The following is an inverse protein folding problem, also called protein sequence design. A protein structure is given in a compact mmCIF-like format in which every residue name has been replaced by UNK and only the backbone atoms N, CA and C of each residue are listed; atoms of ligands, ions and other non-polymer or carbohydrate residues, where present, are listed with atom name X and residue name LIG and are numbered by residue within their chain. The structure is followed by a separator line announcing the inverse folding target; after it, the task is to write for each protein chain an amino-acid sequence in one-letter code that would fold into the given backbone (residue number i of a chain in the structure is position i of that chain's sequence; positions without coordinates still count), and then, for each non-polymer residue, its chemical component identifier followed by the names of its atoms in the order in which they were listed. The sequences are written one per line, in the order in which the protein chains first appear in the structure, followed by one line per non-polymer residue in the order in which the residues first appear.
data_IF_686284769531
#
_entry.id   IF_686284769531
#
_cell.length_a   1.000
_cell.length_b   1.000
_cell.length_c   1.000
_cell.angle_alpha   90.00
_cell.angle_beta   90.00
_cell.angle_gamma   90.00
#
_symmetry.space_group_name_H-M   'P 1'
#
loop_
_entity.id
_entity.type
_entity.pdbx_description
1 polymer ?
#
# COMPACT_ATOMS: atom_id res chain seq x y z
N UNK A 1 2.05 -42.52 -3.55
CA UNK A 1 0.75 -41.47 -3.39
C UNK A 1 1.61 -39.91 -4.49
N UNK A 2 0.40 -39.74 -4.64
CA UNK A 2 0.54 -38.40 -5.36
C UNK A 2 0.93 -37.27 -5.41
N UNK A 3 2.16 -36.98 -5.59
CA UNK A 3 2.74 -35.25 -5.11
C UNK A 3 2.03 -34.59 -6.10
N UNK A 4 1.40 -33.85 -5.87
CA UNK A 4 0.70 -32.62 -6.68
C UNK A 4 2.20 -31.28 -6.87
N UNK A 5 1.71 -31.02 -8.01
CA UNK A 5 2.91 -29.36 -8.42
C UNK A 5 1.69 -28.48 -9.37
N UNK A 6 2.10 -27.53 -8.80
CA UNK A 6 1.14 -26.28 -9.59
C UNK A 6 2.16 -24.75 -9.22
N UNK A 7 2.43 -24.44 -11.03
CA UNK A 7 3.42 -23.05 -11.02
C UNK A 7 2.63 -22.03 -11.40
N UNK A 8 2.64 -20.54 -10.86
CA UNK A 8 2.08 -19.53 -11.50
C UNK A 8 3.29 -18.97 -11.94
N UNK A 9 3.64 -18.77 -13.36
CA UNK A 9 4.72 -17.64 -13.63
C UNK A 9 4.22 -16.51 -14.07
N UNK A 10 5.38 -15.47 -14.10
CA UNK A 10 4.93 -13.86 -14.72
C UNK A 10 6.76 -14.14 -15.28
N UNK A 11 6.51 -12.59 -15.70
CA UNK A 11 7.72 -12.21 -16.80
C UNK A 11 8.76 -11.96 -15.86
N UNK A 12 9.31 -12.00 -14.43
CA UNK A 12 10.63 -11.81 -14.05
C UNK A 12 10.10 -12.82 -12.55
N UNK A 13 9.18 -12.84 -12.01
CA UNK A 13 9.09 -14.15 -10.89
C UNK A 13 8.43 -15.30 -11.53
N UNK A 14 8.87 -16.66 -10.82
CA UNK A 14 8.29 -17.68 -10.97
C UNK A 14 7.91 -18.77 -9.93
N UNK A 15 6.73 -19.29 -9.19
CA UNK A 15 5.90 -19.34 -7.91
C UNK A 15 5.56 -21.16 -8.51
N UNK A 16 6.65 -21.98 -7.58
CA UNK A 16 5.86 -23.40 -7.63
C UNK A 16 5.47 -23.91 -6.35
N UNK A 17 4.49 -24.31 -5.92
CA UNK A 17 4.11 -25.47 -4.70
C UNK A 17 3.72 -26.29 -5.18
N UNK A 18 4.38 -27.32 -3.91
CA UNK A 18 3.96 -28.71 -4.38
C UNK A 18 3.58 -29.04 -3.07
N UNK A 19 2.87 -30.28 -3.30
CA UNK A 19 2.34 -30.75 -1.95
C UNK A 19 1.00 -31.76 -2.03
N UNK A 20 0.10 -32.42 -1.12
CA UNK A 20 -0.39 -33.57 -1.26
C UNK A 20 -2.02 -33.09 -0.64
N UNK A 21 -3.03 -33.68 -1.38
CA UNK A 21 -4.30 -33.85 -1.02
C UNK A 21 -4.63 -34.02 0.78
N UNK A 22 -5.57 -33.52 1.66
CA UNK A 22 -5.93 -33.04 2.43
C UNK A 22 -7.40 -33.96 2.41
N UNK A 23 -7.11 -35.89 2.36
CA UNK A 23 -8.39 -36.54 2.30
C UNK A 23 -8.50 -36.53 3.84
N UNK A 24 -8.29 -36.19 5.01
CA UNK A 24 -9.14 -36.03 6.24
C UNK A 24 -10.50 -34.74 6.34
N UNK A 25 -10.06 -33.87 4.87
CA UNK A 25 -10.52 -32.64 4.89
C UNK A 25 -11.46 -32.58 4.15
N UNK A 26 -12.08 -33.88 3.48
CA UNK A 26 -12.76 -34.34 2.03
C UNK A 26 -12.18 -33.57 0.98
N UNK A 27 -10.71 -33.73 0.38
CA UNK A 27 -10.41 -33.07 -0.29
C UNK A 27 -10.85 -33.59 -1.50
N UNK A 28 -10.89 -33.29 -2.82
CA UNK A 28 -10.63 -34.19 -4.09
C UNK A 28 -9.72 -34.22 -4.39
N UNK A 29 -9.32 -35.42 -5.07
CA UNK A 29 -7.68 -35.59 -5.98
C UNK A 29 -7.68 -34.50 -6.96
N UNK A 30 -6.14 -34.30 -6.54
CA UNK A 30 -5.88 -32.92 -7.38
C UNK A 30 -5.51 -31.16 -6.86
N UNK A 31 -6.04 -31.30 -5.39
CA UNK A 31 -6.17 -30.20 -4.52
C UNK A 31 -4.76 -30.48 -3.45
N UNK A 32 -4.44 -29.02 -3.38
CA UNK A 32 -2.72 -29.36 -2.40
C UNK A 32 -3.83 -29.28 -1.21
N UNK A 33 -3.81 -29.84 -0.29
CA UNK A 33 -4.31 -29.30 0.69
C UNK A 33 -3.02 -29.21 2.40
N UNK A 34 -1.95 -30.10 1.81
CA UNK A 34 -1.09 -29.91 2.50
C UNK A 34 0.47 -29.54 2.26
N UNK A 35 0.66 -28.22 1.76
CA UNK A 35 2.24 -27.78 1.59
C UNK A 35 3.48 -28.77 1.84
N UNK A 36 3.67 -29.44 0.87
CA UNK A 36 5.28 -29.73 1.24
C UNK A 36 6.18 -28.99 0.82
N UNK A 37 6.59 -28.24 -0.07
CA UNK A 37 7.38 -27.49 -0.86
C UNK A 37 6.84 -26.48 -1.23
N UNK A 38 7.78 -24.94 -1.67
CA UNK A 38 7.59 -23.97 -2.50
C UNK A 38 8.71 -23.58 -3.13
N UNK A 39 8.90 -22.75 -4.24
CA UNK A 39 10.19 -22.57 -4.62
C UNK A 39 9.35 -21.29 -5.92
N UNK A 40 10.23 -20.19 -5.09
CA UNK A 40 10.29 -18.58 -5.93
C UNK A 40 11.59 -18.46 -6.74
N UNK A 41 11.24 -18.61 -8.03
CA UNK A 41 12.72 -17.30 -8.77
C UNK A 41 11.99 -16.46 -8.85
N UNK A 42 13.05 -15.51 -9.12
CA UNK A 42 13.15 -14.29 -9.58
C UNK A 42 13.82 -14.09 -10.35
N UNK A 43 14.24 -13.07 -11.32
CA UNK A 43 15.01 -13.48 -12.38
C UNK A 43 16.17 -12.58 -11.72
N UNK A 44 17.69 -12.94 -11.89
CA UNK A 44 18.39 -12.53 -11.39
C UNK A 44 18.65 -12.24 -10.16
N UNK A 45 18.24 -13.14 -9.20
CA UNK A 45 18.21 -13.48 -8.07
C UNK A 45 18.03 -14.76 -7.63
N UNK A 46 19.00 -14.89 -6.47
CA UNK A 46 19.07 -16.68 -6.10
C UNK A 46 17.21 -17.57 -5.55
N UNK A 47 17.30 -18.54 -5.64
CA UNK A 47 16.14 -19.12 -5.66
C UNK A 47 15.94 -19.15 -4.34
N UNK A 48 14.60 -18.85 -4.15
CA UNK A 48 13.76 -18.72 -2.42
C UNK A 48 13.39 -20.07 -1.95
N UNK A 49 13.83 -20.81 -1.06
CA UNK A 49 13.04 -22.09 -0.51
C UNK A 49 12.84 -21.94 0.81
N UNK A 50 11.76 -22.47 1.61
CA UNK A 50 11.69 -22.75 2.85
C UNK A 50 10.58 -23.89 3.12
N UNK A 51 10.38 -23.68 4.55
CA UNK A 51 8.97 -23.99 4.72
C UNK A 51 7.60 -23.68 4.72
N UNK A 52 6.42 -24.23 5.23
CA UNK A 52 5.00 -23.24 5.04
C UNK A 52 5.47 -22.17 5.56
N UNK A 53 5.81 -21.87 7.09
CA UNK A 53 5.80 -20.62 7.44
C UNK A 53 6.52 -19.35 7.10
N UNK A 54 7.71 -19.47 6.00
CA UNK A 54 8.30 -18.70 5.30
C UNK A 54 7.28 -18.32 4.06
N UNK A 55 6.65 -19.27 3.61
CA UNK A 55 5.40 -18.58 2.30
C UNK A 55 4.68 -18.11 3.20
N UNK A 56 4.02 -18.33 4.24
CA UNK A 56 3.18 -17.69 5.20
C UNK A 56 4.02 -16.28 5.24
N UNK A 57 4.49 -16.36 5.92
CA UNK A 57 5.23 -14.73 6.06
C UNK A 57 5.83 -14.04 4.80
N UNK A 58 5.58 -14.66 3.71
CA UNK A 58 5.82 -13.86 2.39
C UNK A 58 5.12 -13.77 2.07
N UNK A 59 3.70 -14.36 2.27
CA UNK A 59 2.08 -13.36 1.77
C UNK A 59 1.83 -12.42 2.82
N UNK A 60 2.06 -12.58 3.93
CA UNK A 60 1.60 -11.71 5.45
C UNK A 60 2.32 -10.64 5.10
N UNK A 61 3.40 -10.34 4.63
CA UNK A 61 4.85 -9.30 4.57
C UNK A 61 4.52 -8.68 2.53
N UNK A 62 4.66 -9.65 2.18
CA UNK A 62 4.85 -8.54 0.59
C UNK A 62 3.73 -7.94 0.21
N UNK A 63 2.14 -8.69 0.62
CA UNK A 63 0.78 -8.48 -0.11
C UNK A 63 0.26 -7.01 0.48
N UNK A 64 0.92 -7.23 1.60
CA UNK A 64 0.08 -5.33 2.49
C UNK A 64 1.41 -4.18 2.02
N UNK A 65 2.47 -4.83 1.92
CA UNK A 65 3.90 -3.86 1.25
C UNK A 65 3.06 -3.50 0.27
N UNK A 66 2.85 -4.42 -0.95
CA UNK A 66 2.82 -3.75 -2.65
C UNK A 66 1.60 -2.78 -2.31
N UNK A 67 0.12 -2.69 -1.16
CA UNK A 67 -1.23 -2.12 -1.11
C UNK A 67 0.08 -0.69 -0.69
N UNK A 68 0.58 -0.77 0.45
CA UNK A 68 1.23 0.35 0.85
C UNK A 68 2.17 1.28 -0.39
N UNK A 69 2.44 0.73 -1.04
CA UNK A 69 3.41 1.25 -1.80
C UNK A 69 2.46 1.64 -3.13
N UNK A 70 1.50 1.36 -3.43
CA UNK A 70 0.42 1.85 -4.55
C UNK A 70 -0.45 2.81 -4.08
N UNK A 71 -0.37 2.84 -2.29
CA UNK A 71 -1.07 4.15 -1.74
C UNK A 71 0.53 5.07 -1.33
N UNK A 72 1.28 5.15 -1.87
CA UNK A 72 2.50 5.89 -1.81
C UNK A 72 3.34 5.73 -0.63
N UNK A 73 3.13 4.84 0.32
CA UNK A 73 3.28 4.83 1.75
C UNK A 73 4.62 3.67 1.61
N UNK A 74 5.42 4.02 1.71
CA UNK A 74 6.65 3.11 1.88
C UNK A 74 7.48 3.16 3.48
N UNK A 75 7.34 1.76 3.81
CA UNK A 75 7.74 1.36 4.56
C UNK A 75 7.97 -0.35 5.02
N UNK A 76 8.71 -0.36 5.93
CA UNK A 76 9.15 -1.97 6.09
C UNK A 76 7.84 -2.35 7.04
N UNK A 77 8.05 -3.68 6.25
CA UNK A 77 6.96 -5.22 6.95
C UNK A 77 7.74 -6.02 7.14
N UNK A 78 7.38 -7.12 8.10
CA UNK A 78 8.12 -7.97 9.05
C UNK A 78 8.75 -7.61 10.11
N UNK A 79 8.41 -8.16 11.08
CA UNK A 79 9.78 -7.79 12.69
C UNK A 79 10.97 -8.20 12.07
N UNK A 80 11.91 -7.89 13.03
CA UNK A 80 13.25 -8.02 13.25
C UNK A 80 13.43 -8.91 13.12
N UNK A 81 12.96 -10.59 13.95
CA UNK A 81 13.23 -11.91 13.85
C UNK A 81 12.04 -12.50 13.18
N UNK A 82 11.46 -11.99 12.38
CA UNK A 82 10.08 -12.10 11.42
C UNK A 82 10.88 -13.64 10.08
N UNK A 83 10.83 -14.44 9.99
CA UNK A 83 11.26 -15.14 8.92
C UNK A 83 11.01 -14.88 7.79
N UNK A 84 10.47 -13.40 7.00
CA UNK A 84 10.70 -12.72 5.89
C UNK A 84 10.16 -11.47 6.45
N UNK A 85 11.06 -10.51 6.14
CA UNK A 85 10.61 -8.98 5.62
C UNK A 85 10.72 -8.00 4.59
N UNK A 86 10.51 -7.13 4.36
CA UNK A 86 10.60 -6.27 2.98
C UNK A 86 10.73 -4.91 3.87
N UNK A 87 11.19 -3.96 2.94
CA UNK A 87 11.44 -2.98 3.10
C UNK A 87 12.07 -1.58 1.91
N UNK A 88 11.37 -0.31 1.43
CA UNK A 88 11.76 0.19 0.52
C UNK A 88 13.11 0.55 0.14
N UNK A 89 13.90 0.68 -0.33
CA UNK A 89 15.24 1.25 -1.33
C UNK A 89 15.30 2.64 -1.82
N UNK A 90 16.22 3.36 -1.87
CA UNK A 90 16.29 4.64 -2.63
C UNK A 90 15.81 3.97 -3.97
N UNK A 91 16.06 3.31 -4.70
CA UNK A 91 15.62 2.43 -5.76
C UNK A 91 14.87 1.25 -6.29
N UNK A 92 14.05 0.90 -6.28
CA UNK A 92 13.09 -0.58 -5.84
C UNK A 92 13.08 -1.25 -4.41
N UNK A 93 13.42 -2.39 -4.19
CA UNK A 93 13.17 -2.72 -2.78
C UNK A 93 13.69 -3.36 -2.34
N UNK A 94 13.96 -4.19 -0.75
CA UNK A 94 14.66 -5.46 -0.24
C UNK A 94 13.94 -6.26 0.21
N UNK A 95 14.11 -7.39 -0.13
CA UNK A 95 13.27 -8.36 0.61
C UNK A 95 14.43 -9.29 1.05
N UNK A 96 14.24 -9.65 2.31
CA UNK A 96 15.15 -10.64 3.27
C UNK A 96 14.47 -11.61 4.08
N UNK A 97 15.22 -13.25 4.16
CA UNK A 97 14.71 -13.98 4.47
C UNK A 97 15.64 -14.56 5.41
N UNK A 98 15.55 -14.77 6.92
CA UNK A 98 16.18 -15.50 7.74
C UNK A 98 15.44 -16.75 7.34
N UNK A 99 16.50 -17.84 7.64
CA UNK A 99 16.51 -19.37 7.84
C UNK A 99 16.11 -19.48 9.40
N UNK A 100 15.29 -20.63 9.33
CA UNK A 100 14.99 -21.12 10.54
C UNK A 100 16.29 -21.60 11.72
N UNK A 101 18.00 -21.81 10.78
CA UNK A 101 18.62 -22.51 11.38
C UNK A 101 19.80 -21.52 12.51
N UNK A 102 20.05 -21.35 13.48
CA UNK A 102 20.86 -20.58 13.84
C UNK A 102 21.98 -20.05 13.34
N UNK A 103 22.72 -18.89 13.43
CA UNK A 103 24.08 -18.70 12.74
C UNK A 103 23.94 -18.59 11.23
N UNK A 104 22.70 -19.08 10.44
CA UNK A 104 22.44 -18.78 9.20
C UNK A 104 22.49 -17.12 8.82
N UNK A 105 22.87 -16.06 8.05
CA UNK A 105 23.13 -14.95 7.44
C UNK A 105 21.34 -15.21 6.32
N UNK A 106 20.75 -14.05 6.65
CA UNK A 106 19.82 -13.34 5.99
C UNK A 106 19.82 -13.77 4.53
N UNK A 107 19.21 -14.17 3.81
CA UNK A 107 19.27 -13.95 2.02
C UNK A 107 18.91 -12.54 2.06
N UNK A 108 19.27 -11.74 1.48
CA UNK A 108 18.46 -10.03 0.88
C UNK A 108 18.52 -10.23 -0.26
N UNK A 109 17.34 -9.79 -1.14
CA UNK A 109 17.47 -10.02 -2.85
C UNK A 109 16.26 -8.55 -3.12
N UNK A 110 17.10 -8.08 -3.98
CA UNK A 110 16.33 -6.64 -4.29
C UNK A 110 15.59 -6.69 -5.61
N UNK A 111 14.96 -6.02 -5.23
CA UNK A 111 13.20 -6.32 -6.43
C UNK A 111 13.45 -4.78 -6.76
N UNK A 112 13.19 -4.35 -8.76
CA UNK A 112 12.81 -3.28 -9.00
C UNK A 112 10.85 -3.48 -8.69
N UNK A 113 10.72 -2.48 -9.22
CA UNK A 113 8.75 -2.37 -9.36
C UNK A 113 8.13 -3.42 -10.41
N UNK A 114 8.79 -3.68 -11.18
CA UNK A 114 8.01 -4.34 -11.87
C UNK A 114 8.11 -6.23 -11.42
N UNK A 115 9.50 -6.52 -10.64
CA UNK A 115 9.45 -7.89 -10.34
C UNK A 115 8.98 -7.76 -8.84
N UNK A 116 8.71 -6.78 -8.55
CA UNK A 116 7.65 -6.86 -6.98
C UNK A 116 6.42 -7.09 -7.50
N UNK A 117 5.81 -6.46 -8.86
CA UNK A 117 4.49 -6.54 -9.60
C UNK A 117 4.15 -8.05 -9.75
N UNK A 118 5.16 -8.77 -10.26
CA UNK A 118 4.87 -10.25 -10.52
C UNK A 118 5.20 -10.84 -9.71
N UNK A 119 6.05 -10.72 -8.56
CA UNK A 119 5.83 -11.60 -7.44
C UNK A 119 4.65 -11.41 -6.66
N UNK A 120 4.09 -10.21 -6.61
CA UNK A 120 2.38 -10.32 -6.40
C UNK A 120 1.65 -10.70 -6.84
N UNK A 121 1.45 -10.77 -8.26
CA UNK A 121 0.87 -11.29 -9.15
C UNK A 121 0.99 -12.91 -9.04
N UNK A 122 2.02 -13.43 -8.74
CA UNK A 122 2.23 -14.74 -8.36
C UNK A 122 1.38 -15.55 -6.87
N UNK A 123 1.87 -14.29 -6.20
CA UNK A 123 1.49 -14.54 -4.91
C UNK A 123 -0.14 -14.70 -4.80
N UNK A 124 -1.07 -13.85 -5.29
CA UNK A 124 -2.09 -13.85 -5.10
C UNK A 124 -3.15 -14.81 -6.09
N UNK A 125 -2.20 -15.44 -7.38
CA UNK A 125 -2.48 -16.33 -8.01
C UNK A 125 -3.08 -17.74 -7.26
N UNK A 126 -1.53 -17.92 -7.13
CA UNK A 126 -1.38 -19.36 -5.61
C UNK A 126 -2.43 -18.90 -4.62
N UNK A 127 -2.84 -18.01 -4.12
CA UNK A 127 -4.06 -17.98 -2.83
C UNK A 127 -5.47 -17.50 -3.37
N UNK A 128 -5.78 -18.01 -4.70
CA UNK A 128 -6.88 -17.29 -5.13
C UNK A 128 -7.36 -18.72 -6.38
N UNK A 129 -6.15 -19.93 -5.87
CA UNK A 129 -6.10 -21.19 -6.89
C UNK A 129 -6.75 -22.05 -6.04
N UNK A 130 -7.85 -22.59 -6.63
CA UNK A 130 -9.07 -23.50 -5.87
C UNK A 130 -8.29 -24.70 -5.44
N UNK A 131 -7.23 -25.12 -6.66
CA UNK A 131 -6.71 -26.57 -6.44
C UNK A 131 -5.25 -26.38 -5.33
N UNK A 132 -5.51 -24.85 -4.53
CA UNK A 132 -4.38 -24.62 -3.40
C UNK A 132 -4.93 -24.28 -2.11
N UNK A 133 -5.81 -25.36 -1.67
CA UNK A 133 -6.73 -25.27 -0.22
C UNK A 133 -5.34 -24.97 0.94
N UNK A 134 -4.57 -24.53 0.87
CA UNK A 134 -3.84 -24.65 2.15
C UNK A 134 -4.34 -23.19 3.06
N UNK A 135 -4.78 -23.66 4.21
CA UNK A 135 -5.22 -22.49 5.52
C UNK A 135 -4.28 -22.02 5.74
N UNK A 136 -4.19 -20.40 5.40
CA UNK A 136 -3.18 -19.55 5.50
C UNK A 136 -4.42 -18.45 6.73
N UNK A 137 -3.76 -17.79 7.07
CA UNK A 137 -3.70 -16.89 8.16
C UNK A 137 -4.56 -15.52 7.22
N UNK A 138 -5.61 -15.28 7.94
CA UNK A 138 -6.39 -13.89 7.61
C UNK A 138 -5.05 -13.18 7.40
N UNK A 139 -5.14 -12.43 6.05
CA UNK A 139 -4.40 -11.22 6.52
C UNK A 139 -5.28 -9.35 6.70
N UNK A 140 -4.73 -8.92 7.78
CA UNK A 140 -5.45 -7.98 8.12
C UNK A 140 -5.93 -7.18 6.85
N UNK A 141 -7.04 -7.24 6.74
CA UNK A 141 -7.22 -5.74 5.35
C UNK A 141 -7.91 -4.46 6.54
N UNK A 142 -6.99 -3.34 6.95
CA UNK A 142 -7.42 -2.32 7.67
C UNK A 142 -6.75 -1.45 6.65
N UNK A 143 -7.99 -0.41 6.64
CA UNK A 143 -7.63 0.98 5.77
C UNK A 143 -6.50 1.75 6.22
N UNK A 144 -5.73 2.65 5.07
CA UNK A 144 -5.14 3.42 5.84
C UNK A 144 -5.59 4.62 6.82
N UNK A 145 -4.65 4.82 7.54
CA UNK A 145 -5.07 6.09 8.33
C UNK A 145 -4.87 7.34 7.04
N UNK A 146 -5.89 8.58 7.35
CA UNK A 146 -5.67 9.39 6.10
C UNK A 146 -4.32 10.39 6.61
N UNK A 147 -3.54 10.14 7.63
CA UNK A 147 -2.38 10.78 8.01
C UNK A 147 -1.24 9.86 7.74
N UNK A 148 -1.25 8.58 7.09
CA UNK A 148 -0.50 7.44 6.60
C UNK A 148 -0.22 7.97 5.16
N UNK A 149 -1.55 7.80 4.11
CA UNK A 149 -1.33 8.32 3.04
C UNK A 149 -0.30 9.78 2.69
N UNK A 150 0.85 9.40 2.32
CA UNK A 150 1.39 10.55 1.49
C UNK A 150 0.45 11.31 1.43
N UNK A 151 0.58 12.89 1.89
CA UNK A 151 0.03 13.60 1.60
C UNK A 151 0.30 14.40 0.17
N UNK A 152 -0.57 13.71 -0.67
CA UNK A 152 -0.07 13.89 -2.27
C UNK A 152 -0.34 15.66 -2.74
N UNK A 153 -0.31 16.17 -1.93
CA UNK A 153 -0.22 17.86 -1.91
C UNK A 153 0.98 18.28 -1.14
N UNK A 154 2.12 18.73 -1.88
CA UNK A 154 3.18 19.34 -0.91
C UNK A 154 2.36 20.41 -0.07
N UNK A 155 3.13 20.80 0.76
CA UNK A 155 2.67 22.14 1.56
C UNK A 155 2.30 23.44 0.85
N UNK A 156 2.88 23.69 0.30
CA UNK A 156 3.41 24.46 -0.68
C UNK A 156 2.54 25.08 -1.78
N UNK A 157 1.54 23.91 -1.87
CA UNK A 157 0.81 24.05 -3.28
C UNK A 157 -0.95 23.55 -2.58
N UNK A 158 -0.53 23.32 -1.33
CA UNK A 158 -1.66 23.59 -0.37
C UNK A 158 -2.34 24.57 0.32
N UNK A 159 -1.06 25.39 0.65
CA UNK A 159 -1.33 26.88 0.94
C UNK A 159 -1.45 27.87 -0.12
N UNK A 160 -0.90 27.53 -1.66
CA UNK A 160 -0.85 28.59 -2.74
C UNK A 160 -2.80 29.29 -2.38
N UNK A 161 -3.88 28.77 -2.42
CA UNK A 161 -5.16 28.86 -2.59
C UNK A 161 -5.36 29.65 -1.35
N UNK A 162 -5.06 29.43 -0.14
CA UNK A 162 -5.68 30.13 1.12
C UNK A 162 -4.68 31.53 0.92
N UNK A 163 -3.25 31.47 0.45
CA UNK A 163 -2.33 32.71 0.71
C UNK A 163 -3.31 33.44 -0.35
N UNK A 164 -3.53 32.94 -1.77
CA UNK A 164 -3.86 34.24 -2.67
C UNK A 164 -5.37 34.59 -1.95
N UNK A 165 -6.52 33.75 -1.78
CA UNK A 165 -7.63 34.19 -1.10
C UNK A 165 -7.22 35.41 -0.32
N UNK A 166 -6.75 35.09 0.85
CA UNK A 166 -6.24 35.70 2.10
C UNK A 166 -5.28 37.41 1.11
N UNK A 167 -4.21 37.32 0.60
CA UNK A 167 -3.84 38.32 -0.11
C UNK A 167 -4.76 39.10 -0.77
N UNK A 168 -5.94 38.87 -1.38
CA UNK A 168 -6.59 39.46 -2.29
C UNK A 168 -7.78 40.35 -1.65
N UNK A 169 -8.44 39.38 -0.48
CA UNK A 169 -8.98 40.14 1.16
C UNK A 169 -8.20 41.28 1.34
N UNK A 170 -7.02 40.90 1.33
CA UNK A 170 -6.34 42.31 2.39
C UNK A 170 -5.95 43.10 1.51
N UNK A 171 -6.08 43.38 0.24
CA UNK A 171 -5.72 44.04 -0.79
C UNK A 171 -7.03 45.40 -0.79
N UNK A 172 -8.24 44.32 -0.83
CA UNK A 172 -9.92 44.74 -1.01
C UNK A 172 -9.38 45.32 0.08
N UNK A 173 -9.60 45.46 1.66
CA UNK A 173 -9.89 45.87 2.67
C UNK A 173 -9.10 47.35 2.68
N UNK A 174 -7.86 46.75 2.47
CA UNK A 174 -6.82 47.99 2.13
C UNK A 174 -7.43 49.31 1.26
N UNK A 175 -7.90 48.75 0.25
CA UNK A 175 -8.50 49.66 -1.42
C UNK A 175 -9.90 50.56 -0.63
N UNK A 176 -10.93 49.56 0.63
CA UNK A 176 -11.80 49.97 0.85
C UNK A 176 -11.57 50.93 1.80
N UNK A 177 -10.59 50.76 2.52
CA UNK A 177 -10.26 52.28 3.56
C UNK A 177 -9.94 53.65 2.79
N UNK A 178 -9.79 53.40 1.55
CA UNK A 178 -9.20 54.81 0.45
C UNK A 178 -10.65 55.62 0.36
N UNK A 179 -11.21 54.99 0.48
CA UNK A 179 -13.22 54.89 -0.07
C UNK A 179 -13.38 55.91 1.19
N UNK A 180 -13.69 57.26 0.53
CA UNK A 180 -15.07 58.13 1.20
C UNK A 180 -15.68 58.01 1.85
N UNK A 181 -16.17 57.35 2.98
CA UNK A 181 -18.09 57.15 3.02
C UNK A 181 -18.72 57.80 2.90
N UNK A 182 -19.80 57.75 2.14
CA UNK A 182 -20.36 59.46 1.92
C UNK A 182 -21.47 59.21 3.44
N UNK A 183 -21.25 60.08 4.40
CA UNK A 183 -21.55 60.25 5.25
C UNK A 183 -23.39 60.07 5.52
N UNK A 184 -24.32 59.25 6.25
CA UNK A 184 -25.39 58.62 5.64
C UNK A 184 -26.28 59.93 5.48
N UNK A 185 -26.81 60.01 4.41
CA UNK A 185 -28.22 60.55 4.00
C UNK A 185 -28.88 61.20 5.21
N UNK A 186 -29.15 62.25 5.52
CA UNK A 186 -29.55 62.56 6.68
C UNK A 186 -31.15 62.59 6.49
N UNK A 187 -31.91 61.91 6.72
CA UNK A 187 -33.64 62.00 6.31
C UNK A 187 -33.59 63.75 6.62
N UNK A 188 -34.88 64.15 5.96
CA UNK A 188 -35.34 65.61 5.17
C UNK A 188 -36.41 65.79 6.66
N UNK A 189 -35.76 66.89 7.42
CA UNK A 189 -35.99 67.56 8.50
C UNK A 189 -37.51 67.83 7.98
N UNK A 190 -38.19 67.57 8.99
CA UNK A 190 -39.79 67.38 8.30
C UNK A 190 -40.45 68.99 8.29
N UNK A 191 -39.53 70.22 8.92
CA UNK A 191 -39.99 71.45 8.01
C UNK A 191 -40.15 71.40 6.81
N UNK A 192 -39.44 71.13 5.87
CA UNK A 192 -39.58 71.23 4.23
C UNK A 192 -40.65 70.58 3.77
N UNK A 193 -41.13 69.49 4.68
CA UNK A 193 -42.51 68.58 4.33
C UNK A 193 -43.70 69.41 4.12
N UNK A 194 -43.77 70.59 5.08
CA UNK A 194 -44.68 71.56 5.42
C UNK A 194 -45.05 72.24 4.50
N UNK A 195 -43.87 73.13 4.25
CA UNK A 195 -43.55 74.23 2.99
C UNK A 195 -44.17 73.93 2.10
N UNK A 196 -44.64 73.21 1.73
CA UNK A 196 -44.96 72.57 -0.41
C UNK A 196 -46.62 72.36 -0.24
N UNK A 197 -47.13 72.61 0.74
CA UNK A 197 -48.66 72.93 0.66
C UNK A 197 -49.19 73.94 0.43
#
# INVERSE_FOLDING_TARGET
MIKLSYRYDQTAARLEVEGLPDFSADQGNGVIGILSAWRLQVVGAPELEGKRDHLEALLAVVLPYARHQLSGVARRFGADDAPVSIAPMEAGHVLELRSSQPGVEPLSIRLDDAELADLVRCLDAMRLDPRVQVAWPPLPQRPLQRRELAERIPLHRRLGAPVLGGSALFVAAVLAMWVPTQPPSQPPSAEEAVRGR
#
